data_IF_954979367484
#
_entry.id   IF_954979367484
#
_cell.length_a   1.000
_cell.length_b   1.000
_cell.length_c   1.000
_cell.angle_alpha   90.00
_cell.angle_beta   90.00
_cell.angle_gamma   90.00
#
_symmetry.space_group_name_H-M   'P 1'
#
loop_
_entity.id
_entity.type
_entity.pdbx_description
1 polymer ?
#
# COMPACT_ATOMS: atom_id res chain seq x y z
N UNK A 1 10.04 24.45 -2.12
CA UNK A 1 10.30 24.76 -3.81
C UNK A 1 10.30 23.50 -4.83
N UNK A 2 9.51 22.69 -4.21
CA UNK A 2 9.42 21.17 -5.20
C UNK A 2 8.20 21.14 -6.19
N UNK A 3 7.37 22.25 -6.21
CA UNK A 3 6.74 22.55 -6.81
C UNK A 3 6.59 23.16 -8.64
N UNK A 4 7.57 23.18 -8.80
CA UNK A 4 8.31 23.89 -9.97
C UNK A 4 8.48 23.06 -11.08
N UNK A 5 9.09 22.03 -11.06
CA UNK A 5 9.14 20.55 -11.91
C UNK A 5 8.28 19.99 -12.70
N UNK A 6 7.14 20.01 -12.02
CA UNK A 6 6.06 19.37 -12.07
C UNK A 6 4.98 19.27 -13.54
N UNK A 7 5.49 20.55 -13.84
CA UNK A 7 4.63 20.90 -14.87
C UNK A 7 5.15 20.94 -16.49
N UNK A 8 6.57 20.71 -16.51
CA UNK A 8 7.24 19.84 -17.76
C UNK A 8 7.07 18.09 -18.37
N UNK A 9 7.05 17.72 -17.00
CA UNK A 9 6.77 16.09 -17.53
C UNK A 9 5.57 15.26 -18.10
N UNK A 10 4.13 16.43 -17.62
CA UNK A 10 3.38 15.80 -18.21
C UNK A 10 2.89 16.33 -19.68
N UNK A 11 3.72 16.97 -20.34
CA UNK A 11 3.27 16.78 -21.43
C UNK A 11 3.64 15.77 -22.22
N UNK A 12 4.90 14.80 -22.46
CA UNK A 12 5.21 13.64 -22.83
C UNK A 12 4.58 12.45 -22.90
N UNK A 13 3.26 12.05 -21.80
CA UNK A 13 3.01 11.15 -21.70
C UNK A 13 1.47 11.36 -22.12
N UNK A 14 0.89 12.34 -21.80
CA UNK A 14 -0.77 12.75 -22.32
C UNK A 14 -0.79 12.79 -23.96
N UNK A 15 0.72 13.13 -24.85
CA UNK A 15 0.66 12.95 -26.17
C UNK A 15 0.45 11.63 -27.07
N UNK A 16 0.38 10.32 -26.73
CA UNK A 16 0.06 9.35 -27.20
C UNK A 16 -1.31 8.51 -26.84
N UNK A 17 -2.27 9.22 -26.00
CA UNK A 17 -3.55 8.34 -25.52
C UNK A 17 -4.63 9.23 -26.21
N UNK A 18 -4.61 10.39 -27.25
CA UNK A 18 -5.67 10.43 -27.96
C UNK A 18 -5.87 10.59 -29.31
N UNK A 19 -6.30 9.63 -29.73
CA UNK A 19 -6.87 9.09 -31.19
C UNK A 19 -7.72 8.35 -30.86
N UNK A 20 -9.11 8.63 -31.19
CA UNK A 20 -10.74 7.77 -31.25
C UNK A 20 -11.47 7.69 -30.14
N UNK A 21 -12.31 8.52 -30.26
CA UNK A 21 -13.97 8.36 -30.98
C UNK A 21 -14.52 9.58 -30.15
N UNK A 22 -15.70 10.23 -31.69
CA UNK A 22 -16.64 11.05 -31.38
C UNK A 22 -18.02 10.57 -31.13
N UNK A 23 -19.25 10.79 -30.35
CA UNK A 23 -20.86 10.95 -30.44
C UNK A 23 -21.49 10.01 -30.95
N UNK A 24 -23.06 9.83 -30.86
CA UNK A 24 -23.47 10.71 -29.71
C UNK A 24 -25.16 10.06 -29.42
N UNK A 25 -25.59 11.04 -28.53
CA UNK A 25 -27.14 11.15 -28.52
C UNK A 25 -28.06 9.93 -27.75
N UNK A 26 -29.43 10.16 -27.07
CA UNK A 26 -29.93 11.25 -26.60
C UNK A 26 -31.20 10.72 -25.15
N UNK A 27 -31.61 11.97 -24.43
CA UNK A 27 -32.87 12.46 -23.93
C UNK A 27 -33.21 10.91 -22.58
N UNK A 28 -33.31 11.56 -21.30
CA UNK A 28 -34.56 11.33 -20.19
C UNK A 28 -35.64 11.46 -20.44
N UNK A 29 -37.00 11.28 -19.48
CA UNK A 29 -37.42 12.02 -18.11
C UNK A 29 -37.90 11.00 -17.33
N UNK A 30 -37.73 11.57 -16.04
CA UNK A 30 -39.03 11.69 -14.92
C UNK A 30 -39.05 9.87 -14.19
N UNK A 31 -39.26 10.96 -12.69
CA UNK A 31 -39.77 10.29 -11.39
C UNK A 31 -41.08 10.22 -11.43
N UNK A 32 -41.55 9.68 -10.55
CA UNK A 32 -41.62 9.48 -8.99
C UNK A 32 -41.89 8.91 -7.88
N UNK A 33 -41.22 9.71 -6.42
CA UNK A 33 -41.07 9.05 -5.53
C UNK A 33 -42.55 8.47 -4.64
N UNK A 34 -42.18 7.22 -3.36
CA UNK A 34 -42.67 7.15 -2.63
C UNK A 34 -42.22 6.23 -1.23
N UNK A 35 -42.49 7.18 -0.71
CA UNK A 35 -41.97 6.40 0.82
C UNK A 35 -43.70 6.34 1.79
N UNK A 36 -44.00 6.20 3.13
CA UNK A 36 -43.18 5.44 4.11
C UNK A 36 -43.56 4.94 4.37
N UNK A 37 -42.56 3.12 5.45
CA UNK A 37 -42.97 3.06 6.50
C UNK A 37 -42.05 2.35 7.58
N UNK A 38 -42.45 3.05 9.03
CA UNK A 38 -41.55 2.69 10.00
C UNK A 38 -41.96 1.33 10.25
N UNK A 39 -41.20 0.22 10.48
CA UNK A 39 -40.90 -0.82 11.53
C UNK A 39 -39.92 -0.86 12.81
N UNK A 40 -40.24 -0.92 13.62
CA UNK A 40 -39.89 -1.19 14.83
C UNK A 40 -39.19 -2.38 15.16
N UNK A 41 -38.35 -2.78 15.47
CA UNK A 41 -37.81 -3.98 16.26
C UNK A 41 -36.88 -5.09 15.08
N UNK A 42 -36.00 -4.84 15.32
CA UNK A 42 -34.79 -5.79 14.60
C UNK A 42 -33.45 -5.96 15.69
N UNK A 43 -33.56 -6.93 16.96
CA UNK A 43 -32.02 -6.84 17.15
C UNK A 43 -31.23 -7.56 16.59
N UNK A 44 -29.90 -6.70 16.27
CA UNK A 44 -28.87 -7.36 15.25
C UNK A 44 -28.32 -8.24 16.24
N UNK A 45 -28.46 -9.42 15.81
CA UNK A 45 -28.30 -10.77 16.16
C UNK A 45 -27.18 -11.15 15.17
N UNK A 46 -25.77 -9.95 15.25
CA UNK A 46 -24.84 -10.08 14.46
C UNK A 46 -24.34 -11.51 14.92
N UNK A 47 -24.24 -12.54 13.76
CA UNK A 47 -23.30 -13.69 13.73
C UNK A 47 -21.92 -13.16 14.36
N UNK A 48 -21.04 -13.37 14.63
CA UNK A 48 -19.96 -13.12 15.01
C UNK A 48 -19.32 -13.22 13.87
N UNK A 49 -18.53 -12.00 13.54
CA UNK A 49 -17.74 -11.30 12.28
C UNK A 49 -16.73 -12.33 12.40
N UNK A 50 -16.90 -12.70 10.99
CA UNK A 50 -15.37 -14.09 10.96
C UNK A 50 -14.40 -13.43 11.11
N UNK A 51 -13.35 -14.21 12.03
CA UNK A 51 -11.87 -14.10 12.32
C UNK A 51 -11.07 -14.10 10.81
N UNK A 52 -10.96 -12.92 10.10
CA UNK A 52 -10.34 -12.86 8.94
C UNK A 52 -8.65 -13.40 9.84
N UNK A 53 -7.56 -13.75 8.89
CA UNK A 53 -6.09 -13.82 9.02
C UNK A 53 -5.73 -12.70 7.61
N UNK A 54 -4.64 -11.45 8.20
CA UNK A 54 -4.35 -10.07 7.73
C UNK A 54 -2.65 -10.66 7.68
N UNK A 55 -2.61 -10.86 6.14
CA UNK A 55 -0.52 -10.66 5.77
C UNK A 55 -0.36 -8.95 5.84
N UNK A 56 0.27 -8.67 6.80
CA UNK A 56 0.24 -7.38 6.71
C UNK A 56 2.17 -6.88 6.44
N UNK A 57 2.27 -6.36 5.06
CA UNK A 57 3.74 -6.09 4.97
C UNK A 57 3.63 -4.54 4.78
N UNK A 58 5.05 -4.14 5.61
CA UNK A 58 5.11 -3.00 5.20
C UNK A 58 6.28 -2.51 4.59
N UNK A 59 7.01 -1.17 4.06
CA UNK A 59 8.18 -1.01 3.53
C UNK A 59 9.50 -0.92 5.02
N UNK A 60 10.62 -1.16 4.78
CA UNK A 60 11.47 -1.24 6.23
C UNK A 60 11.86 0.67 6.04
N UNK A 61 11.81 1.20 4.90
CA UNK A 61 11.64 2.97 4.86
C UNK A 61 10.52 3.67 5.77
N UNK A 62 11.53 4.38 6.78
CA UNK A 62 11.16 5.32 7.58
C UNK A 62 9.71 4.92 8.60
N UNK A 63 10.05 6.09 9.97
CA UNK A 63 9.41 5.32 11.12
C UNK A 63 8.21 5.80 10.53
N UNK A 64 7.13 6.65 10.05
CA UNK A 64 6.24 7.13 9.57
C UNK A 64 5.14 5.92 8.51
N UNK A 65 5.84 4.60 7.85
CA UNK A 65 5.11 3.69 7.60
C UNK A 65 4.99 2.77 9.25
N UNK A 66 5.96 2.55 9.49
CA UNK A 66 5.64 1.57 10.99
C UNK A 66 4.23 2.45 12.22
N UNK A 67 4.59 3.20 11.90
CA UNK A 67 3.50 4.27 13.14
C UNK A 67 1.94 3.98 12.54
N UNK A 68 2.01 4.07 11.12
CA UNK A 68 1.07 3.90 10.10
C UNK A 68 -0.09 2.59 10.51
N UNK A 69 1.04 1.33 10.21
CA UNK A 69 0.74 0.32 10.02
C UNK A 69 0.46 0.04 11.68
N UNK A 70 0.94 0.08 12.80
CA UNK A 70 0.70 -0.26 14.28
C UNK A 70 -0.76 0.24 14.05
N UNK A 71 -1.51 1.48 13.89
CA UNK A 71 -2.54 2.00 14.22
C UNK A 71 -3.55 1.01 13.40
N UNK A 72 -2.95 0.63 12.04
CA UNK A 72 -4.03 0.17 11.35
C UNK A 72 -4.26 -1.59 11.86
N UNK A 73 -3.14 -2.30 12.18
CA UNK A 73 -2.98 -3.31 13.38
C UNK A 73 -3.48 -3.26 14.20
N UNK A 74 -3.74 -2.30 14.90
CA UNK A 74 -4.35 -1.74 16.47
C UNK A 74 -6.13 -2.66 15.65
N UNK A 75 -6.30 -1.80 15.09
CA UNK A 75 -7.53 -1.29 15.24
C UNK A 75 -8.41 -2.97 14.52
N UNK A 76 -7.47 -3.68 13.20
CA UNK A 76 -7.60 -5.04 13.24
C UNK A 76 -7.86 -5.90 14.19
N UNK A 77 -6.96 -6.13 14.99
CA UNK A 77 -6.69 -6.87 16.04
C UNK A 77 -7.82 -6.49 17.06
N UNK A 78 -8.02 -5.32 17.37
CA UNK A 78 -9.51 -4.72 17.82
C UNK A 78 -11.08 -5.57 17.45
N UNK A 79 -10.69 -5.41 16.49
CA UNK A 79 -12.11 -6.12 15.89
C UNK A 79 -11.94 -7.52 15.71
N UNK A 80 -10.96 -8.76 16.30
CA UNK A 80 -11.21 -10.22 16.72
C UNK A 80 -10.09 -10.51 15.65
N UNK A 81 -9.42 -9.74 14.63
CA UNK A 81 -8.70 -10.18 13.26
C UNK A 81 -7.20 -10.93 14.07
N UNK A 82 -6.75 -11.95 13.44
CA UNK A 82 -5.15 -11.93 13.13
C UNK A 82 -4.76 -11.41 12.43
N UNK A 83 -3.07 -10.77 12.63
CA UNK A 83 -2.15 -10.06 11.69
C UNK A 83 -0.94 -10.86 12.07
N UNK A 84 -0.39 -11.05 10.70
CA UNK A 84 1.01 -11.85 10.99
C UNK A 84 1.77 -10.06 9.57
N UNK A 85 2.44 -9.34 10.80
CA UNK A 85 3.09 -8.17 10.47
C UNK A 85 4.58 -8.61 9.39
N UNK A 86 4.81 -8.27 7.95
CA UNK A 86 5.93 -9.12 7.59
C UNK A 86 6.97 -7.46 7.31
N UNK A 87 8.41 -7.42 7.89
CA UNK A 87 8.88 -6.27 8.13
C UNK A 87 10.37 -6.39 7.94
N UNK A 88 11.11 -5.27 7.43
CA UNK A 88 12.63 -5.12 8.18
C UNK A 88 12.95 -4.21 9.53
N UNK A 89 11.67 -3.79 9.75
CA UNK A 89 11.34 -2.47 11.02
C UNK A 89 11.58 -3.75 12.07
N UNK A 90 12.67 -3.74 13.42
CA UNK A 90 12.50 -3.84 14.11
C UNK A 90 11.11 -4.73 15.01
N UNK A 91 10.82 -5.64 15.20
CA UNK A 91 10.01 -6.35 16.05
C UNK A 91 9.39 -5.12 17.18
N UNK A 92 10.42 -4.72 17.94
CA UNK A 92 10.06 -3.92 19.78
C UNK A 92 9.23 -2.65 19.23
N UNK A 93 9.38 -1.91 18.01
CA UNK A 93 8.64 -1.54 17.23
C UNK A 93 6.78 -1.44 17.27
N UNK A 94 6.95 -2.42 17.62
CA UNK A 94 5.24 -2.95 17.02
C UNK A 94 4.70 -3.56 18.48
N UNK A 95 5.64 -4.28 19.12
CA UNK A 95 5.75 -4.97 20.48
C UNK A 95 5.61 -4.16 21.70
N UNK A 96 6.06 -2.75 21.98
CA UNK A 96 5.84 -1.16 22.46
C UNK A 96 4.90 -0.95 22.65
N UNK A 97 3.94 -1.11 21.51
CA UNK A 97 2.59 -0.44 21.32
C UNK A 97 1.60 -1.14 21.24
N UNK A 98 2.19 -2.25 20.78
CA UNK A 98 0.69 -3.27 20.71
C UNK A 98 1.15 -4.63 21.70
N UNK A 99 0.46 -5.04 22.65
CA UNK A 99 0.64 -6.38 23.23
C UNK A 99 -0.69 -7.39 23.00
N UNK A 100 -0.59 -8.43 21.82
CA UNK A 100 -1.91 -9.11 21.34
C UNK A 100 -1.57 -10.66 21.26
N UNK A 101 -1.79 -11.18 21.71
CA UNK A 101 -1.76 -13.11 21.13
C UNK A 101 -2.43 -13.38 19.46
N UNK A 102 -3.38 -11.85 19.35
CA UNK A 102 -3.77 -11.97 17.49
C UNK A 102 -2.42 -11.42 16.67
N UNK A 103 -1.30 -10.86 17.19
CA UNK A 103 -0.57 -10.39 16.49
C UNK A 103 1.10 -10.95 16.40
N UNK A 104 1.34 -11.01 15.01
CA UNK A 104 2.45 -11.87 14.95
C UNK A 104 3.31 -11.27 13.87
N UNK A 105 5.11 -11.17 14.60
CA UNK A 105 5.84 -10.15 13.82
C UNK A 105 6.66 -10.86 12.99
N UNK A 106 7.03 -10.96 11.71
CA UNK A 106 8.04 -12.07 10.98
C UNK A 106 8.90 -10.59 10.63
N UNK A 107 10.17 -10.92 11.03
CA UNK A 107 11.53 -10.29 10.39
C UNK A 107 11.78 -10.70 8.70
N UNK A 108 11.61 -9.69 7.51
CA UNK A 108 11.73 -10.28 6.73
C UNK A 108 12.13 -8.98 5.59
N UNK A 109 13.49 -8.65 4.86
CA UNK A 109 13.72 -7.72 3.92
C UNK A 109 13.12 -7.61 2.25
N UNK A 110 12.01 -7.05 1.84
CA UNK A 110 11.68 -7.53 0.85
C UNK A 110 11.74 -6.20 -0.42
N UNK A 111 12.21 -4.48 0.70
CA UNK A 111 12.66 -3.58 -0.36
C UNK A 111 13.54 -3.11 0.74
N UNK A 112 14.29 -1.99 -0.14
CA UNK A 112 15.15 -1.27 0.60
C UNK A 112 14.78 0.21 1.16
N UNK A 113 13.42 0.79 0.25
CA UNK A 113 13.01 2.20 -0.22
C UNK A 113 13.82 2.93 -0.43
N UNK A 114 14.29 4.12 -0.04
CA UNK A 114 15.45 5.33 -0.18
C UNK A 114 16.48 5.01 0.48
N UNK A 115 17.65 5.06 0.08
CA UNK A 115 19.16 5.07 0.84
C UNK A 115 19.10 6.67 1.49
N UNK A 116 19.50 7.00 2.49
CA UNK A 116 19.75 8.11 3.03
C UNK A 116 20.84 8.25 3.56
N UNK A 117 21.87 9.10 3.65
CA UNK A 117 23.09 9.52 4.57
C UNK A 117 22.32 10.33 5.40
N UNK A 118 21.35 10.84 5.64
CA UNK A 118 20.91 11.80 6.13
C UNK A 118 18.99 11.94 5.97
N UNK A 119 18.66 12.76 7.53
CA UNK A 119 17.49 12.83 7.07
C UNK A 119 16.81 13.43 5.72
N UNK A 120 17.72 14.62 5.34
CA UNK A 120 17.18 15.28 4.01
C UNK A 120 17.60 14.89 2.77
N UNK A 121 18.74 13.86 2.97
CA UNK A 121 19.95 13.62 1.65
C UNK A 121 19.40 12.38 1.32
N UNK A 122 18.99 12.00 0.10
CA UNK A 122 18.92 10.66 -0.63
C UNK A 122 19.78 10.89 -1.81
N UNK A 123 20.72 9.26 -1.53
CA UNK A 123 21.35 8.92 -3.19
C UNK A 123 20.78 7.83 -3.95
N UNK A 124 19.58 8.49 -4.93
CA UNK A 124 19.19 7.41 -5.92
C UNK A 124 19.81 6.73 -6.50
N UNK A 125 21.27 6.48 -6.87
CA UNK A 125 21.91 5.43 -7.25
C UNK A 125 22.22 4.18 -6.39
N UNK A 126 22.60 4.79 -4.85
CA UNK A 126 22.61 3.58 -4.31
C UNK A 126 21.16 3.11 -3.67
N UNK A 127 20.30 3.41 -3.60
CA UNK A 127 18.55 3.24 -4.00
C UNK A 127 18.21 2.04 -5.17
N UNK A 128 18.95 2.46 -6.22
CA UNK A 128 18.31 1.22 -7.14
C UNK A 128 19.03 0.30 -6.62
N UNK A 129 20.42 0.24 -6.63
CA UNK A 129 22.08 -0.50 -6.66
C UNK A 129 21.21 -1.38 -5.48
N UNK A 130 20.82 -0.84 -4.24
CA UNK A 130 20.37 -1.74 -3.01
C UNK A 130 18.87 -2.23 -3.39
N UNK A 131 17.77 -2.02 -3.80
CA UNK A 131 16.89 -2.37 -4.46
C UNK A 131 16.95 -3.47 -5.18
N UNK A 132 18.08 -3.51 -6.17
CA UNK A 132 18.43 -4.74 -7.39
C UNK A 132 18.70 -5.72 -6.38
N UNK A 133 19.67 -5.56 -5.77
CA UNK A 133 20.40 -7.07 -4.58
C UNK A 133 19.21 -7.07 -3.97
N UNK A 134 18.45 -6.06 -3.37
CA UNK A 134 17.36 -6.97 -2.42
C UNK A 134 16.29 -7.81 -2.82
N UNK A 135 15.35 -6.94 -4.15
CA UNK A 135 14.32 -7.66 -4.46
C UNK A 135 14.34 -8.29 -6.16
N UNK A 136 15.23 -7.93 -7.05
CA UNK A 136 15.56 -7.74 -8.06
C UNK A 136 16.02 -9.31 -8.26
N UNK A 137 17.16 -9.11 -7.75
CA UNK A 137 18.34 -10.51 -7.77
C UNK A 137 17.87 -11.80 -7.45
N UNK A 138 17.32 -11.78 -6.31
CA UNK A 138 16.05 -13.07 -5.50
C UNK A 138 14.99 -13.36 -5.70
N UNK A 139 14.65 -12.54 -6.90
CA UNK A 139 12.90 -12.02 -7.11
C UNK A 139 12.36 -13.59 -7.27
N UNK A 140 12.14 -14.37 -8.05
CA UNK A 140 12.09 -16.02 -8.06
C UNK A 140 11.79 -16.54 -6.47
N UNK A 141 13.20 -16.42 -5.69
CA UNK A 141 13.16 -17.03 -4.49
C UNK A 141 12.11 -16.49 -3.75
N UNK A 142 12.11 -15.02 -3.55
CA UNK A 142 11.14 -14.44 -2.86
C UNK A 142 9.44 -14.72 -3.43
N UNK A 143 9.25 -15.13 -4.24
CA UNK A 143 8.08 -14.91 -4.70
C UNK A 143 7.01 -16.36 -4.22
N UNK A 144 8.48 -17.39 -4.88
CA UNK A 144 8.32 -18.97 -4.37
C UNK A 144 7.93 -19.00 -2.97
N UNK A 145 8.85 -18.23 -1.54
CA UNK A 145 8.94 -18.48 -0.37
C UNK A 145 7.52 -17.68 0.01
N UNK A 146 7.41 -16.17 -0.45
CA UNK A 146 6.05 -15.53 -0.15
C UNK A 146 4.70 -15.95 -0.15
N UNK A 147 4.50 -16.83 -1.54
CA UNK A 147 3.41 -17.35 -2.08
C UNK A 147 2.96 -18.48 -1.26
N UNK A 148 4.28 -19.67 -1.02
CA UNK A 148 4.11 -20.31 0.30
C UNK A 148 4.03 -20.18 1.42
N UNK A 149 4.18 -19.09 1.58
CA UNK A 149 4.52 -18.18 3.57
C UNK A 149 2.78 -18.11 3.40
N UNK A 150 1.78 -17.34 2.83
CA UNK A 150 0.95 -16.54 2.26
C UNK A 150 -0.35 -18.05 2.52
N UNK A 151 0.16 -18.80 2.07
CA UNK A 151 -1.17 -20.42 1.83
C UNK A 151 -0.63 -20.84 3.03
N UNK A 152 0.70 -20.67 3.65
CA UNK A 152 1.12 -21.46 5.32
C UNK A 152 0.07 -21.05 6.65
N UNK A 153 0.10 -19.32 6.32
CA UNK A 153 -0.73 -18.59 7.55
C UNK A 153 -2.36 -18.39 6.98
N UNK A 154 -2.71 -19.40 6.11
CA UNK A 154 -4.10 -19.12 5.41
C UNK A 154 -4.66 -17.96 5.23
N UNK A 155 -3.25 -16.81 4.61
CA UNK A 155 -4.31 -15.48 4.54
C UNK A 155 -5.36 -14.94 3.98
N UNK A 156 -6.40 -14.56 4.82
CA UNK A 156 -7.83 -14.11 4.16
C UNK A 156 -7.71 -12.51 2.96
N UNK A 157 -6.48 -12.02 3.19
CA UNK A 157 -6.27 -10.38 2.45
C UNK A 157 -4.75 -10.46 2.78
N UNK A 158 -4.12 -9.87 1.95
CA UNK A 158 -2.69 -9.28 2.06
C UNK A 158 -2.80 -7.49 1.83
N UNK A 159 -2.51 -6.97 3.08
CA UNK A 159 -2.06 -5.17 3.00
C UNK A 159 -0.62 -5.38 2.73
N UNK A 160 -0.40 -4.27 1.73
CA UNK A 160 1.08 -3.78 1.36
C UNK A 160 1.22 -2.43 1.51
N UNK A 161 1.30 -2.23 2.38
CA UNK A 161 2.34 -0.32 2.90
C UNK A 161 2.97 -0.78 1.98
N UNK A 162 2.82 -0.37 0.64
CA UNK A 162 4.03 0.22 -0.47
C UNK A 162 5.03 -0.98 -0.55
N UNK A 163 5.12 -2.09 -0.16
CA UNK A 163 6.07 -3.53 -0.77
C UNK A 163 5.39 -3.84 -1.90
N UNK A 164 6.28 -3.81 -3.09
CA UNK A 164 5.74 -4.05 -4.86
C UNK A 164 5.33 -5.65 -4.56
N UNK A 165 6.39 -6.19 -4.64
CA UNK A 165 6.85 -7.38 -4.76
C UNK A 165 5.80 -8.73 -3.95
N UNK A 166 5.83 -8.43 -2.70
CA UNK A 166 3.91 -8.52 -2.17
C UNK A 166 2.35 -8.72 -2.89
N UNK A 167 2.34 -7.96 -3.66
CA UNK A 167 1.37 -7.60 -4.49
C UNK A 167 1.23 -8.70 -5.60
N UNK A 168 2.04 -9.11 -6.41
CA UNK A 168 2.25 -10.45 -6.89
C UNK A 168 2.72 -11.34 -6.33
N UNK A 169 3.01 -11.74 -5.24
CA UNK A 169 2.68 -12.73 -4.55
C UNK A 169 1.99 -13.64 -4.24
N UNK A 170 0.95 -12.47 -3.48
CA UNK A 170 -0.39 -12.29 -2.97
C UNK A 170 -1.18 -12.97 -4.32
N UNK A 171 -1.02 -12.45 -5.57
CA UNK A 171 -1.60 -12.93 -6.89
C UNK A 171 -1.09 -14.20 -7.03
N UNK A 172 -0.11 -14.85 -7.21
CA UNK A 172 0.76 -16.38 -7.15
C UNK A 172 0.11 -16.90 -6.20
N UNK A 173 -0.40 -16.70 -5.01
CA UNK A 173 -0.90 -17.41 -3.86
C UNK A 173 -2.46 -17.33 -4.35
N UNK A 174 -2.93 -16.66 -5.18
CA UNK A 174 -4.69 -16.45 -5.67
C UNK A 174 -5.47 -16.02 -4.28
N UNK A 175 -4.64 -15.18 -3.55
CA UNK A 175 -5.23 -14.03 -2.29
C UNK A 175 -5.12 -12.67 -2.75
N UNK A 176 -6.11 -12.30 -2.42
CA UNK A 176 -6.42 -10.44 -2.71
C UNK A 176 -5.76 -9.54 -1.80
N UNK A 177 -5.09 -8.66 -2.61
CA UNK A 177 -3.97 -7.70 -1.68
C UNK A 177 -4.57 -6.34 -2.40
N UNK A 178 -4.55 -5.11 -1.12
CA UNK A 178 -4.84 -3.90 -1.28
C UNK A 178 -3.59 -3.32 -0.56
N UNK A 179 -3.45 -2.50 -1.04
CA UNK A 179 -2.34 -1.16 -1.02
C UNK A 179 -2.80 0.52 -0.07
N UNK A 180 -1.65 0.17 0.89
CA UNK A 180 -2.05 1.79 1.50
C UNK A 180 -1.04 2.75 1.10
N UNK A 181 -0.36 4.08 0.92
CA UNK A 181 0.03 4.74 0.63
C UNK A 181 -0.04 5.99 -0.14
N UNK A 182 0.68 7.31 0.73
CA UNK A 182 1.03 8.22 -0.28
C UNK A 182 1.90 8.61 -1.70
N UNK A 183 2.12 7.48 -1.84
CA UNK A 183 3.30 7.46 -3.03
C UNK A 183 3.32 5.84 -3.07
N UNK A 184 4.56 5.69 -4.06
CA UNK A 184 4.71 4.37 -4.84
C UNK A 184 6.04 4.51 -5.31
N UNK A 185 6.93 3.38 -4.99
CA UNK A 185 8.30 2.82 -5.31
C UNK A 185 8.65 3.41 -6.96
N UNK A 186 7.58 2.88 -8.19
CA UNK A 186 8.10 3.34 -8.98
C UNK A 186 7.83 4.51 -9.48
N UNK A 187 6.94 5.25 -8.88
CA UNK A 187 6.72 6.59 -9.28
C UNK A 187 8.56 7.73 -8.88
N UNK A 188 8.50 6.81 -7.29
CA UNK A 188 9.97 7.63 -6.51
C UNK A 188 11.16 7.57 -7.51
N UNK A 189 11.26 5.91 -8.08
CA UNK A 189 12.06 5.55 -8.57
C UNK A 189 12.35 5.65 -9.97
N UNK A 190 11.19 6.27 -10.65
CA UNK A 190 11.12 6.75 -11.84
C UNK A 190 12.01 8.11 -11.92
N UNK A 191 11.85 9.20 -10.75
CA UNK A 191 12.91 10.07 -10.92
C UNK A 191 14.41 9.95 -10.35
N UNK A 192 14.53 9.01 -9.62
CA UNK A 192 15.81 8.44 -9.67
C UNK A 192 16.71 8.32 -11.05
N UNK A 193 16.08 7.13 -11.74
CA UNK A 193 16.33 6.74 -12.86
C UNK A 193 16.89 8.29 -14.08
N UNK A 194 15.86 9.13 -14.02
CA UNK A 194 15.96 10.16 -14.68
C UNK A 194 17.48 11.10 -13.96
N UNK A 195 17.53 10.74 -13.19
CA UNK A 195 19.11 11.36 -12.03
C UNK A 195 20.52 10.77 -12.33
N UNK A 196 20.36 9.39 -12.12
CA UNK A 196 21.66 8.20 -12.30
C UNK A 196 21.94 7.67 -13.20
N UNK A 197 20.94 7.56 -14.34
CA UNK A 197 20.52 6.94 -15.72
C UNK A 197 20.60 5.62 -15.98
N UNK A 198 20.09 5.12 -17.11
CA UNK A 198 19.58 4.13 -17.44
C UNK A 198 19.56 2.27 -17.34
N UNK A 199 20.66 2.35 -16.51
CA UNK A 199 21.12 0.97 -16.22
C UNK A 199 19.54 0.40 -15.47
N UNK A 200 19.09 1.22 -14.76
CA UNK A 200 18.06 0.94 -13.80
C UNK A 200 16.34 0.30 -14.10
N UNK A 201 16.25 0.97 -15.29
CA UNK A 201 14.79 1.21 -15.84
C UNK A 201 14.18 -0.09 -15.85
N UNK A 202 14.48 -1.63 -15.93
CA UNK A 202 13.80 -2.39 -15.89
C UNK A 202 12.72 -2.36 -14.27
N UNK A 203 13.42 -1.78 -13.21
CA UNK A 203 12.95 -1.84 -12.11
C UNK A 203 11.83 -1.37 -11.78
N UNK A 204 11.89 0.04 -12.69
CA UNK A 204 10.18 0.78 -12.34
C UNK A 204 9.05 0.24 -13.11
N UNK A 205 9.43 -0.68 -14.34
CA UNK A 205 8.25 -1.50 -14.90
C UNK A 205 8.09 -2.63 -14.01
N UNK A 206 9.25 -3.23 -13.27
CA UNK A 206 8.34 -4.24 -12.44
C UNK A 206 7.70 -4.14 -11.13
N UNK A 207 8.41 -3.12 -10.54
CA UNK A 207 7.88 -2.35 -9.66
C UNK A 207 5.86 -2.36 -9.94
N UNK A 208 6.05 -1.51 -11.38
CA UNK A 208 4.69 -0.79 -11.16
C UNK A 208 3.91 -2.25 -11.86
N UNK A 209 4.69 -3.29 -12.84
CA UNK A 209 3.50 -4.45 -13.17
C UNK A 209 3.32 -5.52 -11.58
N UNK A 210 4.19 -5.12 -10.59
CA UNK A 210 4.00 -5.50 -9.05
C UNK A 210 2.55 -5.18 -8.66
N UNK A 211 2.60 -3.76 -8.53
CA UNK A 211 1.54 -2.69 -7.90
C UNK A 211 -0.20 -3.14 -8.34
N UNK A 212 0.25 -3.54 -10.04
CA UNK A 212 -0.94 -3.79 -10.63
C UNK A 212 -1.98 -4.67 -10.24
N UNK A 213 -0.93 -6.50 -9.93
CA UNK A 213 -1.76 -6.87 -9.24
C UNK A 213 -3.01 -6.54 -7.80
N UNK A 214 -2.36 -5.57 -7.43
CA UNK A 214 -3.17 -5.33 -6.29
C UNK A 214 -4.91 -4.91 -6.62
N UNK A 215 -5.76 -5.16 -5.58
CA UNK A 215 -7.15 -5.01 -5.88
C UNK A 215 -7.14 -3.27 -5.89
N UNK A 216 -7.01 -3.03 -5.16
CA UNK A 216 -7.27 -1.54 -4.85
C UNK A 216 -5.97 -0.64 -4.01
N UNK A 217 -5.41 0.23 -4.33
CA UNK A 217 -5.19 1.35 -3.25
C UNK A 217 -6.04 2.05 -2.80
N UNK A 218 -5.62 2.14 -0.98
CA UNK A 218 -6.29 2.84 -0.16
C UNK A 218 -5.20 4.09 -0.25
N UNK A 219 -5.27 5.25 -1.29
CA UNK A 219 -4.92 6.82 -1.37
C UNK A 219 -5.06 6.89 -0.05
N UNK A 220 -3.36 7.91 0.86
CA UNK A 220 -3.66 8.58 1.56
C UNK A 220 -3.67 10.28 1.19
N UNK A 221 -4.15 11.40 1.82
CA UNK A 221 -3.76 12.71 2.01
C UNK A 221 -2.19 12.70 0.99
N UNK A 222 -2.05 13.82 0.82
CA UNK A 222 -0.47 14.15 0.41
C UNK A 222 0.10 13.14 -0.77
N UNK A 223 -0.79 12.74 -1.71
CA UNK A 223 -0.07 11.14 -2.98
C UNK A 223 0.31 12.20 -3.97
N UNK A 224 1.57 11.64 -4.43
CA UNK A 224 1.77 11.67 -5.80
C UNK A 224 0.80 10.73 -6.75
N UNK A 225 0.86 10.66 -8.17
CA UNK A 225 0.48 10.15 -9.46
C UNK A 225 1.32 8.91 -8.71
N UNK A 226 0.04 7.35 -8.60
CA UNK A 226 0.40 6.36 -9.14
C UNK A 226 -0.34 5.51 -10.11
N UNK A 227 -0.07 5.63 -11.10
CA UNK A 227 -0.67 4.95 -12.51
C UNK A 227 -0.52 3.60 -12.11
N UNK A 228 0.44 2.66 -11.85
CA UNK A 228 0.44 1.30 -11.43
C UNK A 228 -0.78 0.55 -10.86
N UNK A 229 -1.69 1.45 -10.21
CA UNK A 229 -2.92 1.00 -9.38
C UNK A 229 -4.07 1.10 -10.60
N UNK A 230 -4.93 0.43 -10.35
CA UNK A 230 -6.19 0.15 -11.31
C UNK A 230 -6.95 0.86 -10.54
N UNK A 231 -7.61 0.83 -9.84
CA UNK A 231 -8.66 1.24 -8.66
C UNK A 231 -8.23 1.71 -7.39
N UNK A 232 -8.37 3.04 -7.31
CA UNK A 232 -8.00 3.84 -5.81
C UNK A 232 -9.01 4.49 -5.03
N UNK A 233 -9.28 4.07 -4.23
CA UNK A 233 -10.07 4.70 -2.66
C UNK A 233 -8.80 5.73 -1.67
N UNK A 234 -9.37 7.10 -2.17
CA UNK A 234 -8.92 8.44 -1.34
C UNK A 234 -9.36 7.77 0.34
N UNK A 235 -8.39 7.84 1.12
CA UNK A 235 -8.74 7.50 2.75
C UNK A 235 -8.59 8.87 3.40
N UNK A 236 -8.83 8.48 4.40
CA UNK A 236 -8.40 9.82 5.53
C UNK A 236 -7.12 9.56 5.91
N UNK A 237 -6.33 10.29 6.62
CA UNK A 237 -4.80 10.39 6.98
C UNK A 237 -4.94 9.44 8.60
N UNK A 238 -4.15 8.15 8.29
CA UNK A 238 -4.46 7.62 9.35
C UNK A 238 -3.54 8.18 10.67
N UNK A 239 -4.01 8.45 12.00
CA UNK A 239 -3.40 9.16 12.40
C UNK A 239 -3.67 8.03 14.13
N UNK A 240 -2.38 8.36 14.89
CA UNK A 240 -2.57 8.32 16.46
C UNK A 240 -3.55 8.67 17.16
N UNK A 241 -4.40 8.32 17.88
CA UNK A 241 -5.36 8.83 19.12
C UNK A 241 -4.76 9.29 19.84
N UNK A 242 -5.10 10.68 20.06
CA UNK A 242 -4.39 11.46 21.31
C UNK A 242 -4.49 10.49 22.69
N UNK A 243 -3.30 10.26 23.38
CA UNK A 243 -3.20 9.08 24.65
C UNK A 243 -3.14 10.47 25.70
N UNK A 244 -2.86 11.60 25.47
CA UNK A 244 -2.56 12.75 26.25
C UNK A 244 -4.10 13.63 25.85
N UNK A 245 -4.63 13.73 27.71
CA UNK A 245 -5.33 15.07 27.36
C UNK A 245 -4.24 16.29 27.39
N UNK A 246 -4.98 17.36 26.87
CA UNK A 246 -4.50 18.90 26.56
C UNK A 246 -3.70 19.58 27.64
N UNK A 247 -3.98 18.83 29.22
CA UNK A 247 -3.57 18.98 30.65
C UNK A 247 -2.50 18.60 30.99
N UNK A 248 -2.26 17.26 29.99
CA UNK A 248 -0.74 16.20 30.29
C UNK A 248 0.32 16.43 28.82
N UNK A 249 0.06 17.96 28.21
CA UNK A 249 1.17 18.27 27.26
C UNK A 249 1.90 19.63 27.45
#
# INVERSE_FOLDING_TARGET
ALWGVWSRSLRLVTLEATADAAHPTRMDPELPASSPAMSTAGGTDGAPERRLVFAFYLTGHGFGHATRAIEVVRHLIAAGHEVHVSTAVPEFVFTAELRSPGLHVRKVLLDCGAVQSDPLTVDPLASLEKYHQTAVVPRESILRTEAEWLRSVKADLVVSDVVPVVCRAAADAGIRSVCIGNFSWDSIYAEYIMAAGYPHRSIVWQIAEDYSNCETLLRLPGYCPMPAFRDVTDVPLVVRGLRKSRSEV
#
